data_IF_243110350147
#
_entry.id   IF_243110350147
#
_cell.length_a   1.000
_cell.length_b   1.000
_cell.length_c   1.000
_cell.angle_alpha   90.00
_cell.angle_beta   90.00
_cell.angle_gamma   90.00
#
_symmetry.space_group_name_H-M   'P 1'
#
loop_
_entity.id
_entity.type
_entity.pdbx_description
1 polymer ?
#
# COMPACT_ATOMS: atom_id res chain seq x y z
N UNK A 1 -12.42 -11.93 0.52
CA UNK A 1 -11.21 -12.48 0.04
C UNK A 1 -11.01 -11.39 -1.02
N UNK A 2 -9.94 -10.37 -0.30
CA UNK A 2 -10.21 -9.11 -0.85
C UNK A 2 -9.28 -8.80 -2.41
N UNK A 3 -9.47 -8.33 -3.00
CA UNK A 3 -9.04 -7.81 -4.28
C UNK A 3 -7.26 -7.73 -4.48
N UNK A 4 -7.02 -7.41 -3.50
CA UNK A 4 -5.01 -7.07 -3.00
C UNK A 4 -4.38 -8.77 -3.43
N UNK A 5 -5.46 -9.84 -3.11
CA UNK A 5 -4.81 -11.04 -3.23
C UNK A 5 -4.48 -12.11 -4.95
N UNK A 6 -5.42 -11.01 -5.25
CA UNK A 6 -5.08 -11.86 -6.99
C UNK A 6 -4.55 -11.18 -7.86
N UNK A 7 -3.68 -10.35 -7.67
CA UNK A 7 -2.91 -9.34 -8.73
C UNK A 7 -3.62 -9.02 -9.49
N UNK A 8 -5.12 -8.19 -9.00
CA UNK A 8 -6.18 -7.45 -9.58
C UNK A 8 -5.66 -6.40 -9.65
N UNK A 9 -5.04 -5.97 -8.90
CA UNK A 9 -4.49 -4.44 -8.98
C UNK A 9 -3.95 -4.01 -10.63
N UNK A 10 -4.08 -3.21 -11.15
CA UNK A 10 -3.70 -2.31 -12.65
C UNK A 10 -1.54 -2.01 -11.85
N UNK A 11 -1.01 -2.72 -11.16
CA UNK A 11 0.05 -2.16 -10.93
C UNK A 11 0.65 -2.88 -12.12
N UNK A 12 2.29 -1.82 -12.56
CA UNK A 12 3.03 -1.78 -13.73
C UNK A 12 3.49 -3.14 -14.10
N UNK A 13 3.70 -3.83 -13.23
CA UNK A 13 4.44 -5.00 -12.87
C UNK A 13 3.12 -6.16 -14.19
N UNK A 14 1.64 -6.26 -13.57
CA UNK A 14 0.56 -6.95 -14.05
C UNK A 14 0.38 -6.37 -15.43
N UNK A 15 0.46 -4.49 -15.45
CA UNK A 15 0.65 -4.63 -16.92
C UNK A 15 1.11 -4.63 -17.49
N UNK A 16 2.60 -5.09 -17.16
CA UNK A 16 3.56 -5.35 -18.38
C UNK A 16 3.62 -6.75 -18.45
N UNK A 17 2.98 -7.43 -17.39
CA UNK A 17 2.78 -9.08 -17.77
C UNK A 17 1.68 -9.34 -19.04
N UNK A 18 0.91 -8.11 -19.12
CA UNK A 18 0.00 -8.12 -20.08
C UNK A 18 0.37 -7.22 -20.96
N UNK A 19 1.46 -7.14 -21.35
CA UNK A 19 2.28 -6.45 -22.28
C UNK A 19 1.35 -5.24 -22.85
N UNK A 20 0.65 -4.33 -21.88
CA UNK A 20 -0.26 -3.31 -22.00
C UNK A 20 1.08 -1.76 -22.26
N UNK A 21 1.96 -2.25 -21.06
CA UNK A 21 3.48 -1.23 -20.95
C UNK A 21 4.70 -1.95 -21.23
N UNK A 22 5.50 -1.36 -21.62
CA UNK A 22 7.01 -1.85 -22.06
C UNK A 22 8.04 -2.09 -20.53
N UNK A 23 7.20 -0.73 -19.38
CA UNK A 23 8.32 -0.62 -18.38
C UNK A 23 7.15 -1.09 -16.71
N UNK A 24 7.62 -2.18 -16.33
CA UNK A 24 7.22 -2.13 -14.23
C UNK A 24 7.93 -1.93 -13.72
N UNK A 25 8.44 -0.69 -14.05
CA UNK A 25 9.23 0.62 -13.02
C UNK A 25 8.19 0.91 -12.14
N UNK A 26 8.59 0.96 -10.54
CA UNK A 26 7.61 2.04 -9.76
C UNK A 26 7.60 3.61 -10.31
N UNK A 27 6.36 4.24 -10.86
CA UNK A 27 6.40 5.44 -10.88
C UNK A 27 6.72 6.35 -9.93
N UNK A 28 6.40 6.35 -8.55
CA UNK A 28 6.59 6.66 -7.45
C UNK A 28 7.63 7.15 -6.99
N UNK A 29 8.77 6.02 -6.68
CA UNK A 29 9.87 5.84 -6.34
C UNK A 29 11.39 5.89 -7.32
N UNK A 30 10.59 5.65 -8.70
CA UNK A 30 11.35 5.21 -9.54
C UNK A 30 12.59 4.55 -9.78
N UNK A 31 12.63 3.32 -8.36
CA UNK A 31 13.48 2.05 -8.36
C UNK A 31 12.69 0.73 -7.81
N UNK A 32 12.92 -0.18 -8.39
CA UNK A 32 12.10 -1.65 -8.47
C UNK A 32 11.40 -1.63 -9.26
N UNK A 33 10.52 -2.63 -9.25
CA UNK A 33 9.15 -3.31 -9.88
C UNK A 33 7.87 -2.78 -8.92
N UNK A 34 6.85 -2.09 -9.83
CA UNK A 34 5.65 -1.96 -9.17
C UNK A 34 4.75 -2.70 -8.49
N UNK A 35 4.87 -3.72 -7.69
CA UNK A 35 4.07 -4.83 -7.62
C UNK A 35 3.39 -4.00 -6.23
N UNK A 36 1.92 -4.72 -5.99
CA UNK A 36 0.93 -4.44 -4.96
C UNK A 36 1.69 -4.44 -3.56
N UNK A 37 2.65 -5.38 -3.53
CA UNK A 37 3.68 -5.43 -2.05
C UNK A 37 5.00 -4.33 -1.63
N UNK A 38 5.26 -3.94 -3.31
CA UNK A 38 6.08 -2.76 -3.54
C UNK A 38 5.25 -1.18 -3.16
N UNK A 39 3.98 -1.10 -4.27
CA UNK A 39 3.18 -0.04 -4.02
C UNK A 39 3.00 0.32 -2.36
N UNK A 40 2.67 -0.96 -1.62
CA UNK A 40 1.44 -0.40 -0.64
C UNK A 40 2.53 -0.69 1.13
N UNK A 41 3.75 -1.74 0.82
CA UNK A 41 4.40 -1.61 1.89
C UNK A 41 5.78 -1.41 1.64
N UNK A 42 6.57 -1.53 0.30
CA UNK A 42 7.82 -1.26 0.20
C UNK A 42 8.90 0.15 -0.38
N UNK A 43 7.31 0.65 -1.43
CA UNK A 43 7.69 2.02 -1.92
C UNK A 43 8.31 2.81 -1.08
N UNK A 44 9.63 3.70 -1.04
CA UNK A 44 10.36 3.97 -0.49
C UNK A 44 9.30 6.11 -0.63
N UNK A 45 8.50 6.40 -1.68
CA UNK A 45 7.37 7.59 -1.37
C UNK A 45 6.31 6.95 -1.10
N UNK A 46 5.82 5.76 -0.72
CA UNK A 46 4.38 5.59 -0.01
C UNK A 46 4.61 5.07 1.14
N UNK A 47 6.69 4.96 1.90
CA UNK A 47 6.77 4.59 3.18
C UNK A 47 6.89 5.83 3.93
N UNK A 48 7.49 7.14 3.50
CA UNK A 48 7.48 8.30 3.83
C UNK A 48 6.14 8.73 3.78
N UNK A 49 5.32 8.76 2.85
CA UNK A 49 3.69 9.24 3.49
C UNK A 49 3.09 8.65 4.55
N UNK A 50 3.41 7.19 4.60
CA UNK A 50 2.80 6.75 5.45
C UNK A 50 3.24 6.79 7.16
N UNK A 51 4.82 7.19 7.60
CA UNK A 51 5.15 7.88 8.26
C UNK A 51 4.49 9.17 8.64
N UNK A 52 4.88 10.44 7.64
CA UNK A 52 4.03 11.40 7.98
C UNK A 52 2.50 11.29 8.14
N UNK A 53 1.67 9.89 7.80
CA UNK A 53 -0.09 10.34 7.64
C UNK A 53 -0.48 9.40 9.13
N UNK A 54 0.29 8.22 9.11
CA UNK A 54 -0.05 7.58 10.63
C UNK A 54 0.87 8.39 11.55
N UNK A 55 1.89 8.68 11.80
CA UNK A 55 2.59 9.77 12.95
C UNK A 55 1.32 10.91 13.03
N UNK A 56 1.40 11.57 12.32
CA UNK A 56 0.11 12.86 12.63
C UNK A 56 -1.09 12.87 13.01
N UNK A 57 -1.63 11.02 12.36
CA UNK A 57 -3.19 10.47 12.60
C UNK A 57 -3.18 10.17 14.00
N UNK A 58 -1.97 8.97 13.96
CA UNK A 58 -2.38 7.74 15.16
C UNK A 58 -1.18 8.12 16.18
N UNK A 59 -0.20 8.89 16.02
CA UNK A 59 0.85 9.27 17.15
C UNK A 59 1.37 7.74 17.36
N UNK A 60 1.82 6.75 16.15
CA UNK A 60 2.03 5.59 16.44
C UNK A 60 3.78 5.68 15.57
N UNK A 61 4.45 5.33 16.03
CA UNK A 61 5.81 5.38 15.87
C UNK A 61 6.23 4.29 14.64
N UNK A 62 6.91 4.91 13.31
CA UNK A 62 7.12 4.33 12.11
C UNK A 62 7.57 2.30 12.40
N UNK A 63 6.34 1.66 11.87
CA UNK A 63 6.93 0.28 11.60
C UNK A 63 7.42 -0.08 10.53
N UNK A 64 7.99 -1.21 10.46
CA UNK A 64 8.98 -1.47 9.57
C UNK A 64 7.51 -2.41 8.55
N UNK A 65 7.16 -2.04 7.51
CA UNK A 65 6.26 -2.89 7.00
C UNK A 65 6.91 -3.76 5.62
N UNK A 66 7.02 -4.82 5.73
CA UNK A 66 7.27 -5.66 4.90
C UNK A 66 6.44 -6.27 3.74
N UNK A 67 5.27 -6.72 4.04
CA UNK A 67 4.05 -6.80 3.09
C UNK A 67 2.91 -5.72 3.30
N UNK A 68 1.83 -5.87 2.26
CA UNK A 68 0.63 -5.48 2.27
C UNK A 68 -0.20 -6.15 3.47
N UNK A 69 0.22 -7.74 3.62
CA UNK A 69 -0.61 -8.27 4.60
C UNK A 69 -0.39 -7.89 6.00
N UNK A 70 0.59 -7.79 6.28
CA UNK A 70 1.38 -7.47 7.47
C UNK A 70 1.09 -5.80 8.14
N UNK A 71 0.73 -4.93 6.52
CA UNK A 71 0.52 -3.52 7.04
C UNK A 71 -1.05 -3.37 7.63
N UNK A 72 -2.04 -4.14 6.64
CA UNK A 72 -3.10 -4.38 7.13
C UNK A 72 -3.85 -5.21 8.25
N UNK A 73 -2.91 -5.65 8.82
CA UNK A 73 -2.66 -6.72 10.57
C UNK A 73 -2.65 -5.59 11.27
N UNK A 74 -1.53 -4.79 10.89
CA UNK A 74 -0.97 -3.17 12.03
C UNK A 74 -2.14 -2.45 12.11
N UNK A 75 -3.34 -2.29 10.70
CA UNK A 75 -4.12 -1.36 10.57
C UNK A 75 -5.43 -2.11 11.18
N UNK A 76 -5.82 -3.55 11.58
CA UNK A 76 -6.57 -3.87 12.79
C UNK A 76 -6.20 -3.79 14.00
N UNK A 77 -5.25 -4.13 14.16
CA UNK A 77 -4.64 -3.51 15.84
C UNK A 77 -4.52 -2.16 15.97
N UNK A 78 -4.74 -1.40 15.60
CA UNK A 78 -4.60 -0.52 15.75
C UNK A 78 -5.75 0.76 16.13
N UNK A 79 -7.33 0.14 15.61
CA UNK A 79 -9.04 0.58 15.63
C UNK A 79 -9.24 -0.37 16.45
N UNK A 80 -9.91 -0.08 17.33
CA UNK A 80 -11.13 -0.78 18.15
C UNK A 80 -12.15 -0.53 17.30
N UNK A 81 -12.94 -1.85 17.04
CA UNK A 81 -14.30 -2.11 16.24
C UNK A 81 -14.32 -1.91 14.72
N UNK A 82 -15.09 -3.26 14.27
CA UNK A 82 -14.99 -3.62 13.09
C UNK A 82 -15.00 -2.00 11.82
N UNK A 83 -16.07 -1.37 12.16
CA UNK A 83 -16.46 -0.12 11.51
C UNK A 83 -15.06 0.53 11.55
N UNK A 84 -14.27 1.20 12.26
CA UNK A 84 -13.17 2.28 12.37
C UNK A 84 -11.94 1.17 11.43
N UNK A 85 -11.83 0.09 11.69
CA UNK A 85 -10.98 -0.50 10.92
C UNK A 85 -10.82 -0.83 9.20
N UNK A 86 -12.16 -1.14 9.26
CA UNK A 86 -12.40 -0.72 7.81
C UNK A 86 -12.28 0.96 6.89
N UNK A 87 -12.79 2.00 7.85
CA UNK A 87 -12.52 3.14 7.57
C UNK A 87 -11.08 3.86 7.43
N UNK A 88 -10.27 3.14 8.09
CA UNK A 88 -8.75 3.22 8.06
C UNK A 88 -7.98 2.51 6.85
N UNK A 89 -8.58 1.29 6.93
CA UNK A 89 -8.35 0.37 5.63
C UNK A 89 -8.89 0.87 3.94
N UNK A 90 -9.70 1.23 4.21
CA UNK A 90 -10.68 2.26 3.12
C UNK A 90 -9.52 3.37 2.60
N UNK A 91 -9.20 4.58 3.91
CA UNK A 91 -8.59 5.92 3.57
C UNK A 91 -7.58 5.52 3.23
N UNK A 92 -6.57 4.56 4.18
CA UNK A 92 -5.04 4.09 3.25
C UNK A 92 -5.40 3.84 1.62
N UNK A 93 -5.85 2.96 1.50
CA UNK A 93 -6.18 2.50 0.39
C UNK A 93 -6.60 3.40 -1.31
N UNK A 94 -7.34 4.52 -0.61
CA UNK A 94 -7.51 5.50 -1.13
C UNK A 94 -6.41 6.49 -1.74
N UNK A 95 -5.88 6.80 -0.48
CA UNK A 95 -4.46 7.77 -0.59
C UNK A 95 -3.52 6.98 -1.39
N UNK A 96 -3.36 5.73 -1.26
CA UNK A 96 -2.08 4.80 -1.73
C UNK A 96 -2.60 4.47 -3.39
N UNK A 97 -4.12 5.05 -3.55
CA UNK A 97 -4.66 4.69 -5.04
C UNK A 97 -4.77 5.95 -5.65
N UNK A 98 -4.94 7.49 -4.96
CA UNK A 98 -4.50 8.77 -5.66
C UNK A 98 -3.30 9.47 -6.55
N UNK A 99 -2.35 8.43 -6.52
CA UNK A 99 -0.67 8.38 -6.53
C UNK A 99 -0.88 7.87 -7.86
#
# INVERSE_FOLDING_TARGET
MSILCRDRLPTASSLAKRRVIQSDSCHLCNTGQETADHLFAQCSYVSALRVRVVASWLGQPPEDVTSVGHQLESFKGMIKGKEGQKACIVLWLAIVWQI
#
